data_IF_969953053130
#
_entry.id   IF_969953053130
#
_cell.length_a   1.000
_cell.length_b   1.000
_cell.length_c   1.000
_cell.angle_alpha   90.00
_cell.angle_beta   90.00
_cell.angle_gamma   90.00
#
_symmetry.space_group_name_H-M   'P 1'
#
loop_
_entity.id
_entity.type
_entity.pdbx_description
1 polymer ?
#
# COMPACT_ATOMS: atom_id res chain seq x y z
N UNK A 1 28.90 -29.66 -22.70
CA UNK A 1 27.70 -29.63 -21.88
C UNK A 1 26.40 -28.21 -22.03
N UNK A 2 26.13 -27.84 -22.59
CA UNK A 2 24.62 -26.75 -22.68
C UNK A 2 24.02 -27.14 -21.54
N UNK A 3 24.25 -26.26 -20.21
CA UNK A 3 23.09 -26.42 -19.20
C UNK A 3 22.13 -25.67 -19.72
N UNK A 4 20.94 -26.22 -20.12
CA UNK A 4 19.53 -26.04 -20.55
C UNK A 4 19.31 -25.04 -19.36
N UNK A 5 18.67 -23.86 -19.48
CA UNK A 5 18.48 -22.80 -18.22
C UNK A 5 16.57 -23.68 -18.27
N UNK A 6 16.85 -24.31 -16.74
CA UNK A 6 15.27 -24.67 -16.62
C UNK A 6 14.43 -24.00 -16.37
N UNK A 7 13.85 -23.70 -17.47
CA UNK A 7 12.91 -22.32 -17.92
C UNK A 7 11.54 -22.82 -16.43
N UNK A 8 11.79 -22.81 -15.53
CA UNK A 8 10.39 -23.10 -14.59
C UNK A 8 9.16 -22.40 -14.98
N UNK A 9 8.20 -23.67 -15.05
CA UNK A 9 7.04 -23.31 -16.00
C UNK A 9 5.97 -23.09 -14.68
N UNK A 10 6.27 -22.09 -14.05
CA UNK A 10 5.88 -21.79 -12.65
C UNK A 10 4.06 -20.93 -13.19
N UNK A 11 3.28 -21.63 -13.41
CA UNK A 11 1.60 -21.51 -14.00
C UNK A 11 1.26 -20.15 -12.72
N UNK A 12 1.81 -18.63 -13.87
CA UNK A 12 1.43 -17.32 -13.09
C UNK A 12 -0.57 -17.73 -13.08
N UNK A 13 -1.12 -17.55 -12.02
CA UNK A 13 -2.03 -17.56 -11.26
C UNK A 13 -2.98 -16.13 -11.42
N UNK A 14 -2.07 -15.24 -10.91
CA UNK A 14 -2.98 -13.68 -11.02
C UNK A 14 -3.18 -13.30 -12.87
N UNK A 15 -3.91 -13.15 -13.23
CA UNK A 15 -3.80 -13.06 -14.14
C UNK A 15 -4.17 -11.46 -14.46
N UNK A 16 -3.63 -10.94 -15.95
CA UNK A 16 -2.73 -10.21 -16.21
C UNK A 16 -3.66 -8.63 -15.89
N UNK A 17 -5.15 -8.88 -16.03
CA UNK A 17 -6.40 -8.01 -15.69
C UNK A 17 -6.14 -7.55 -14.03
N UNK A 18 -6.07 -8.47 -13.20
CA UNK A 18 -5.89 -8.71 -12.08
C UNK A 18 -4.60 -7.78 -11.41
N UNK A 19 -3.40 -8.27 -11.88
CA UNK A 19 -2.18 -6.86 -12.03
C UNK A 19 -2.30 -5.69 -12.41
N UNK A 20 -2.85 -5.57 -13.35
CA UNK A 20 -3.30 -4.27 -13.63
C UNK A 20 -4.27 -3.82 -12.68
N UNK A 21 -5.00 -4.08 -11.98
CA UNK A 21 -5.78 -3.58 -10.84
C UNK A 21 -5.22 -3.29 -9.51
N UNK A 22 -3.92 -4.32 -9.47
CA UNK A 22 -3.41 -3.93 -8.46
C UNK A 22 -2.24 -2.66 -8.40
N UNK A 23 -2.24 -2.50 -9.65
CA UNK A 23 -0.92 -1.46 -9.95
C UNK A 23 -1.64 0.34 -9.87
N UNK A 24 -2.96 0.22 -10.52
CA UNK A 24 -3.90 1.00 -10.16
C UNK A 24 -3.98 1.43 -8.80
N UNK A 25 -4.63 0.16 -7.74
CA UNK A 25 -4.26 0.43 -6.37
C UNK A 25 -3.22 1.07 -5.58
N UNK A 26 -2.03 0.66 -6.18
CA UNK A 26 -0.80 0.86 -5.60
C UNK A 26 -0.69 2.59 -6.06
N UNK A 27 -1.21 3.15 -6.80
CA UNK A 27 -1.19 4.23 -7.56
C UNK A 27 -1.90 5.18 -6.61
N UNK A 28 -3.27 4.96 -6.08
CA UNK A 28 -4.12 5.64 -5.05
C UNK A 28 -3.29 5.62 -3.85
N UNK A 29 -2.76 4.13 -3.41
CA UNK A 29 -2.10 4.68 -2.45
C UNK A 29 -0.54 5.53 -2.20
N UNK A 30 -0.10 5.47 -3.37
CA UNK A 30 0.97 6.17 -3.19
C UNK A 30 0.44 8.34 -3.13
N UNK A 31 -0.63 8.35 -3.80
CA UNK A 31 -1.44 9.89 -3.66
C UNK A 31 -1.68 9.70 -2.12
N UNK A 32 -2.46 8.68 -1.84
CA UNK A 32 -2.54 9.21 -0.07
C UNK A 32 -1.49 9.43 0.84
N UNK A 33 -0.95 8.94 0.59
CA UNK A 33 0.71 9.47 1.15
C UNK A 33 1.33 10.61 0.75
N UNK A 34 0.82 10.82 -0.37
CA UNK A 34 1.54 12.35 -1.07
C UNK A 34 1.09 13.47 -0.28
N UNK A 35 -0.29 12.84 -0.21
CA UNK A 35 -1.31 14.49 0.41
C UNK A 35 -0.87 13.73 2.15
N UNK A 36 -0.75 13.40 2.87
CA UNK A 36 -0.56 12.83 3.82
C UNK A 36 1.08 13.89 4.34
N UNK A 37 1.84 13.83 3.30
CA UNK A 37 3.52 14.83 3.46
C UNK A 37 2.96 16.27 3.50
N UNK A 38 1.91 16.46 2.25
CA UNK A 38 1.37 17.49 2.48
C UNK A 38 0.64 18.34 3.67
N UNK A 39 -0.06 17.70 4.12
CA UNK A 39 -0.73 17.37 5.26
C UNK A 39 0.10 18.40 6.52
N UNK A 40 1.36 17.28 6.61
CA UNK A 40 2.45 17.79 7.62
C UNK A 40 3.46 18.84 6.81
N UNK A 41 3.48 19.02 5.90
CA UNK A 41 3.92 20.91 5.89
C UNK A 41 2.59 21.75 5.94
N UNK A 42 1.57 21.68 5.71
CA UNK A 42 0.52 22.23 6.14
C UNK A 42 0.79 22.97 7.69
N UNK A 43 0.61 21.58 8.98
CA UNK A 43 1.40 21.46 10.00
C UNK A 43 2.41 22.07 10.69
N UNK A 44 3.10 21.89 9.85
CA UNK A 44 4.69 22.54 10.24
C UNK A 44 4.74 24.17 9.68
N UNK A 45 3.60 24.59 9.03
CA UNK A 45 3.38 25.93 8.10
C UNK A 45 2.72 26.61 9.65
N UNK A 46 1.70 25.94 10.05
CA UNK A 46 0.79 26.45 11.26
C UNK A 46 1.70 26.97 12.38
N UNK A 47 2.44 25.53 13.29
CA UNK A 47 3.34 25.49 14.08
C UNK A 47 4.17 27.13 14.11
N UNK A 48 4.70 27.85 12.91
CA UNK A 48 5.67 28.77 12.74
C UNK A 48 4.57 29.93 12.96
N UNK A 49 3.21 29.86 12.80
CA UNK A 49 2.39 31.28 13.27
C UNK A 49 1.67 31.14 14.09
N UNK A 50 0.92 29.98 14.64
CA UNK A 50 0.22 29.87 16.16
C UNK A 50 0.35 28.86 16.45
N UNK A 51 0.61 28.14 17.83
CA UNK A 51 0.90 26.74 18.60
C UNK A 51 -0.68 26.67 18.62
N UNK A 52 -1.47 27.12 19.41
CA UNK A 52 -2.96 26.76 19.38
C UNK A 52 -3.30 26.48 17.99
N UNK A 53 -3.38 26.85 17.16
CA UNK A 53 -3.99 26.42 15.63
C UNK A 53 -3.14 25.13 15.39
N UNK A 54 -1.86 24.87 15.60
CA UNK A 54 -1.00 24.05 15.48
C UNK A 54 -1.35 22.96 16.19
N UNK A 55 -1.58 22.67 17.59
CA UNK A 55 -2.37 22.03 18.54
C UNK A 55 -3.27 21.19 18.27
N UNK A 56 -4.52 22.22 17.79
CA UNK A 56 -5.91 21.84 17.71
C UNK A 56 -5.81 20.83 15.73
N UNK A 57 -5.03 21.29 14.77
CA UNK A 57 -4.59 20.31 13.75
C UNK A 57 -4.22 19.46 13.94
N UNK A 58 -3.08 19.63 14.52
CA UNK A 58 -2.15 18.19 14.75
C UNK A 58 -3.29 17.02 15.29
N UNK A 59 -3.71 17.56 16.63
CA UNK A 59 -4.76 16.61 16.92
C UNK A 59 -5.63 15.77 16.16
N UNK A 60 -5.91 16.38 15.22
CA UNK A 60 -7.06 15.91 14.67
C UNK A 60 -6.19 15.09 13.23
N UNK A 61 -5.20 15.15 12.97
CA UNK A 61 -4.35 14.57 12.04
C UNK A 61 -3.95 14.10 12.10
N UNK A 62 -3.16 13.44 13.63
CA UNK A 62 -2.77 12.43 14.00
C UNK A 62 -3.79 11.10 13.81
N UNK A 63 -5.42 11.26 14.39
CA UNK A 63 -6.44 10.39 14.56
C UNK A 63 -6.67 10.00 12.85
N UNK A 64 -6.33 10.56 12.15
CA UNK A 64 -6.76 10.57 10.55
C UNK A 64 -5.87 9.82 10.28
N UNK A 65 -4.41 10.36 10.25
CA UNK A 65 -3.74 9.38 9.83
C UNK A 65 -3.04 8.17 10.20
N UNK A 66 -3.32 8.08 11.47
CA UNK A 66 -3.53 6.64 11.81
C UNK A 66 -4.18 5.44 11.64
N UNK A 67 -5.90 6.55 11.33
CA UNK A 67 -6.77 5.21 10.98
C UNK A 67 -6.30 4.66 9.33
N UNK A 68 -5.58 5.71 8.94
CA UNK A 68 -5.70 5.66 7.24
C UNK A 68 -4.48 4.68 7.41
N UNK A 69 -3.43 4.92 7.91
CA UNK A 69 -2.27 4.06 8.38
C UNK A 69 -2.45 2.44 8.50
N UNK A 70 -2.99 2.19 9.26
CA UNK A 70 -4.01 0.88 9.98
C UNK A 70 -4.54 0.37 8.44
N UNK A 71 -5.57 0.48 7.78
CA UNK A 71 -5.97 0.32 5.93
C UNK A 71 -5.40 0.32 5.08
N UNK A 72 -4.40 1.12 5.06
CA UNK A 72 -3.14 1.21 4.11
C UNK A 72 -2.20 -0.14 4.21
N UNK A 73 -2.10 -0.19 5.58
CA UNK A 73 -0.94 -1.43 6.10
C UNK A 73 -1.80 -3.08 6.02
N UNK A 74 -2.47 -3.15 6.20
CA UNK A 74 -3.90 -4.39 6.22
C UNK A 74 -3.55 -4.83 4.64
N UNK A 75 -4.27 -3.40 3.67
CA UNK A 75 -4.15 -3.58 2.04
C UNK A 75 -2.87 -3.65 1.40
N UNK A 76 -1.71 -3.39 1.69
CA UNK A 76 -0.47 -3.39 1.30
C UNK A 76 0.43 -5.07 1.70
N UNK A 77 -0.01 -5.22 2.47
CA UNK A 77 0.28 -6.40 3.40
C UNK A 77 -0.92 -7.62 1.95
N UNK A 78 -1.71 -7.79 2.23
CA UNK A 78 -2.65 -8.28 1.03
C UNK A 78 -2.60 -8.07 0.09
N UNK A 79 -1.69 -6.84 -0.67
CA UNK A 79 -1.29 -6.72 -2.18
C UNK A 79 0.29 -7.19 -2.37
N UNK A 80 0.86 -7.05 -1.12
CA UNK A 80 2.23 -8.27 -1.80
C UNK A 80 2.01 -9.56 -1.11
N UNK A 81 0.83 -10.39 -0.73
CA UNK A 81 0.81 -11.79 -0.24
C UNK A 81 0.31 -11.89 -1.63
N UNK A 82 -1.09 -11.15 -2.70
CA UNK A 82 -1.29 -11.99 -4.11
C UNK A 82 0.10 -11.91 -5.12
N UNK A 83 0.85 -10.79 -5.01
CA UNK A 83 1.67 -10.74 -6.15
C UNK A 83 3.15 -11.80 -5.49
N UNK A 84 3.66 -11.79 -4.17
CA UNK A 84 4.56 -13.38 -3.61
C UNK A 84 4.13 -14.50 -4.56
N UNK A 85 2.94 -14.69 -3.79
CA UNK A 85 2.07 -16.16 -4.17
C UNK A 85 1.42 -16.54 -5.46
N UNK A 86 1.63 -15.47 -6.30
CA UNK A 86 1.07 -15.32 -7.69
C UNK A 86 1.23 -16.74 -8.83
N UNK A 87 2.31 -17.64 -7.97
CA UNK A 87 2.09 -18.87 -8.70
C UNK A 87 2.11 -20.31 -7.59
N UNK A 88 1.17 -19.88 -6.26
CA UNK A 88 1.08 -20.60 -5.44
C UNK A 88 -0.61 -20.83 -5.04
N UNK A 89 -1.40 -21.54 -5.67
CA UNK A 89 -2.27 -21.67 -5.62
C UNK A 89 -2.72 -22.49 -4.21
N UNK A 90 -2.01 -23.17 -3.53
CA UNK A 90 -2.55 -23.28 -2.32
C UNK A 90 -2.84 -22.42 -1.19
N UNK A 91 -1.69 -21.08 -1.41
CA UNK A 91 -1.81 -19.97 -0.46
C UNK A 91 -2.81 -19.28 -0.98
N UNK A 92 -3.13 -18.97 -2.19
CA UNK A 92 -4.01 -18.07 -2.95
C UNK A 92 -5.32 -18.50 -2.14
N UNK A 93 -6.10 -19.97 -2.12
CA UNK A 93 -7.35 -20.71 -1.86
C UNK A 93 -6.89 -20.19 -0.16
N UNK A 94 -6.19 -20.16 0.24
CA UNK A 94 -6.39 -20.28 1.84
C UNK A 94 -6.39 -18.80 2.36
N UNK A 95 -6.37 -18.02 1.73
CA UNK A 95 -6.17 -16.31 1.98
C UNK A 95 -8.13 -16.00 1.60
N UNK A 96 -8.54 -16.94 0.68
CA UNK A 96 -10.25 -16.69 0.47
C UNK A 96 -10.95 -17.19 1.56
N UNK A 97 -10.83 -17.92 2.31
CA UNK A 97 -11.29 -19.44 3.43
C UNK A 97 -11.22 -18.20 4.73
#
# INVERSE_FOLDING_TARGET
>A
MTTKKATSSQQVLLSAKKLAELGNELTDIMNVLEMNNLALEGLEFALQKDTTTFLWLAKKYTATAYAQNEKLYDRLNEIAFLLLNNDNAKELEAYHD
#
